data_IF_548458463923
#
_entry.id   IF_548458463923
#
_cell.length_a   1.000
_cell.length_b   1.000
_cell.length_c   1.000
_cell.angle_alpha   90.00
_cell.angle_beta   90.00
_cell.angle_gamma   90.00
#
_symmetry.space_group_name_H-M   'P 1'
#
loop_
_entity.id
_entity.type
_entity.pdbx_description
1 polymer ?
#
# COMPACT_ATOMS: atom_id res chain seq x y z
N UNK A 1 18.66 36.06 6.93
CA UNK A 1 19.09 34.82 7.07
C UNK A 1 18.98 33.53 5.87
N UNK A 2 19.82 33.48 5.06
CA UNK A 2 19.56 32.20 4.27
C UNK A 2 19.35 30.62 5.09
N UNK A 3 18.24 30.52 4.34
CA UNK A 3 17.57 29.04 5.08
C UNK A 3 18.55 28.17 4.40
N UNK A 4 19.56 27.47 5.31
CA UNK A 4 20.25 26.74 5.13
C UNK A 4 19.52 24.93 5.08
N UNK A 5 19.33 24.47 4.26
CA UNK A 5 18.77 23.26 3.90
C UNK A 5 19.81 21.95 4.93
N UNK A 6 19.08 21.57 5.61
CA UNK A 6 19.61 20.39 6.58
C UNK A 6 18.69 19.20 6.67
N UNK A 7 19.55 18.23 6.56
CA UNK A 7 18.34 16.78 6.93
C UNK A 7 17.97 16.78 8.00
N UNK A 8 16.72 17.04 8.23
CA UNK A 8 16.87 16.06 9.54
C UNK A 8 16.51 14.79 9.93
N UNK A 9 17.06 14.32 8.89
CA UNK A 9 17.08 12.19 9.02
C UNK A 9 18.94 12.10 8.79
N UNK A 10 19.50 12.82 8.30
CA UNK A 10 20.98 12.53 7.99
C UNK A 10 21.69 13.90 8.81
N UNK A 11 21.33 14.75 9.23
CA UNK A 11 21.99 15.93 10.02
C UNK A 11 23.28 16.31 8.76
N UNK A 12 22.92 16.35 7.90
CA UNK A 12 23.94 16.92 7.02
C UNK A 12 23.74 17.88 5.90
N UNK A 13 23.98 18.67 5.76
CA UNK A 13 24.18 19.89 4.71
C UNK A 13 24.42 20.07 2.95
N UNK A 14 23.51 20.68 2.48
CA UNK A 14 23.13 20.67 0.82
C UNK A 14 24.41 20.69 0.15
N UNK A 15 25.54 21.06 0.98
CA UNK A 15 27.32 20.28 0.30
C UNK A 15 27.13 19.11 -0.23
N UNK A 16 26.43 17.69 1.01
CA UNK A 16 26.61 16.61 0.37
C UNK A 16 25.19 15.90 -0.13
N UNK A 17 23.84 16.55 -0.12
CA UNK A 17 22.99 15.98 -0.15
C UNK A 17 22.19 16.94 -1.23
N UNK A 18 20.75 16.26 -1.80
CA UNK A 18 20.17 16.94 -2.88
C UNK A 18 18.60 17.32 -2.13
N UNK A 19 18.25 18.34 -2.56
CA UNK A 19 16.93 19.13 -2.18
C UNK A 19 16.34 19.53 -3.19
N UNK A 20 15.40 18.48 -3.23
CA UNK A 20 14.35 18.91 -4.91
C UNK A 20 12.93 19.18 -4.03
N UNK A 21 12.12 18.77 -3.18
CA UNK A 21 10.62 18.74 -2.51
C UNK A 21 10.99 18.77 -1.40
N UNK A 22 9.52 19.20 -1.07
CA UNK A 22 9.23 18.85 0.64
C UNK A 22 8.58 17.30 0.82
N UNK A 23 8.73 16.93 1.97
CA UNK A 23 8.67 15.36 2.14
C UNK A 23 7.09 15.34 3.34
N UNK A 24 5.97 14.23 2.36
CA UNK A 24 4.58 14.59 3.10
C UNK A 24 4.73 13.74 4.54
N UNK A 25 3.65 14.34 5.51
CA UNK A 25 3.84 14.00 6.84
C UNK A 25 3.07 12.84 6.79
N UNK A 26 2.15 12.53 6.20
CA UNK A 26 1.13 11.49 6.33
C UNK A 26 1.68 10.54 4.69
N UNK A 27 1.88 9.47 4.44
CA UNK A 27 2.33 8.90 3.54
C UNK A 27 1.39 9.56 1.67
N UNK A 28 1.62 10.21 0.72
CA UNK A 28 1.08 10.77 -0.32
C UNK A 28 0.00 9.40 -0.90
N UNK A 29 0.87 8.12 -1.15
CA UNK A 29 0.11 6.92 -1.09
C UNK A 29 -1.47 6.51 -0.20
N UNK A 30 -1.89 7.24 0.84
CA UNK A 30 -2.58 7.27 1.58
C UNK A 30 -3.49 8.26 1.67
N UNK A 31 -3.90 9.39 0.72
CA UNK A 31 -3.88 10.89 0.76
C UNK A 31 -3.42 11.83 1.10
N UNK A 32 -2.18 11.56 1.89
CA UNK A 32 -1.40 12.58 2.85
C UNK A 32 -1.16 13.80 1.66
N UNK A 33 -1.58 15.03 2.02
CA UNK A 33 -0.99 15.77 1.32
C UNK A 33 -0.01 17.27 1.71
N UNK A 34 0.14 17.70 3.08
CA UNK A 34 0.90 18.33 3.35
C UNK A 34 1.84 17.80 3.80
N UNK A 35 2.94 18.49 3.34
CA UNK A 35 4.56 18.32 2.97
C UNK A 35 5.33 18.98 4.46
N UNK A 36 6.34 18.61 5.06
CA UNK A 36 7.23 19.73 5.37
C UNK A 36 7.79 20.53 4.29
N UNK A 37 8.37 21.84 5.09
CA UNK A 37 8.97 22.69 3.89
C UNK A 37 9.93 21.93 3.46
N UNK A 38 10.61 22.55 2.38
CA UNK A 38 11.67 22.22 1.31
C UNK A 38 12.59 22.48 1.77
N UNK A 39 13.74 21.41 2.09
CA UNK A 39 15.23 21.42 2.79
C UNK A 39 14.93 21.05 3.89
N UNK A 40 13.98 20.26 4.60
CA UNK A 40 13.94 19.30 6.02
C UNK A 40 14.21 17.94 5.78
N UNK A 41 14.44 17.42 4.47
CA UNK A 41 14.44 16.29 4.34
C UNK A 41 15.14 15.56 2.59
N UNK A 42 16.14 15.42 2.42
CA UNK A 42 16.75 15.26 1.42
C UNK A 42 16.18 14.34 0.62
N UNK A 43 16.41 14.47 -1.09
CA UNK A 43 16.15 13.22 -1.91
C UNK A 43 16.82 12.12 -1.89
N UNK A 44 17.63 12.04 -1.30
CA UNK A 44 18.84 11.00 -1.06
C UNK A 44 18.24 10.01 -0.13
N UNK A 45 17.47 10.66 1.22
CA UNK A 45 16.86 9.89 2.30
C UNK A 45 15.95 9.39 1.89
N UNK A 46 15.09 10.46 1.15
CA UNK A 46 13.34 9.69 0.58
C UNK A 46 13.85 8.76 -0.49
N UNK A 47 14.77 8.80 -1.42
CA UNK A 47 14.85 7.64 -2.28
C UNK A 47 15.45 6.36 -1.42
N UNK A 48 16.31 6.68 -0.17
CA UNK A 48 16.68 5.37 0.68
C UNK A 48 15.13 4.66 1.59
N UNK A 49 14.01 5.40 1.50
CA UNK A 49 13.02 4.28 2.32
C UNK A 49 11.98 4.88 1.37
N UNK A 50 12.25 4.97 0.42
CA UNK A 50 10.99 4.29 -0.87
C UNK A 50 10.22 3.27 -0.83
N UNK A 51 11.39 2.22 -0.99
CA UNK A 51 11.09 0.89 -1.00
C UNK A 51 10.20 0.68 0.17
N UNK A 52 10.55 0.98 1.16
CA UNK A 52 10.09 0.99 2.70
C UNK A 52 8.48 1.46 2.97
N UNK A 53 7.97 2.66 2.34
CA UNK A 53 6.61 3.28 1.82
C UNK A 53 5.69 1.73 1.28
N UNK A 54 6.74 1.58 -0.21
CA UNK A 54 6.00 0.96 -0.92
C UNK A 54 5.75 -0.81 -0.55
N UNK A 55 6.23 -0.84 -0.01
CA UNK A 55 5.53 -2.61 0.80
C UNK A 55 4.75 -2.15 1.73
N UNK A 56 5.13 -0.92 3.17
CA UNK A 56 3.99 -0.98 3.45
C UNK A 56 2.54 -0.44 2.92
N UNK A 57 2.07 0.54 1.65
CA UNK A 57 1.29 0.62 0.94
C UNK A 57 0.81 -0.85 0.54
N UNK A 58 1.70 -2.03 -0.06
CA UNK A 58 1.06 -2.81 -0.60
C UNK A 58 1.19 -4.16 -0.15
N UNK A 59 1.69 -4.52 1.35
CA UNK A 59 2.56 -5.98 1.70
C UNK A 59 2.20 -5.75 2.90
N UNK A 60 0.99 -4.70 3.83
CA UNK A 60 1.07 -4.81 4.78
C UNK A 60 -0.05 -5.00 5.29
N UNK A 61 -0.95 -4.91 6.71
CA UNK A 61 -2.21 -4.87 7.05
C UNK A 61 -3.19 -3.52 6.61
N UNK A 62 -2.57 -2.65 6.30
CA UNK A 62 -2.57 -1.37 5.58
C UNK A 62 -3.32 -1.35 4.19
N UNK A 63 -2.48 -1.98 3.26
CA UNK A 63 -2.65 -2.95 2.27
C UNK A 63 -4.25 -3.64 2.07
N UNK A 64 -5.09 -3.78 3.00
CA UNK A 64 -6.28 -4.69 2.99
C UNK A 64 -7.37 -3.38 3.02
N UNK A 65 -7.70 -2.22 3.98
CA UNK A 65 -8.24 -1.49 3.79
C UNK A 65 -8.40 -0.59 2.29
N UNK A 66 -7.05 -0.43 2.35
CA UNK A 66 -6.88 -0.02 0.94
C UNK A 66 -7.29 -0.46 -0.45
N UNK A 67 -7.62 -1.69 -0.46
CA UNK A 67 -7.87 -2.18 -1.85
C UNK A 67 -9.50 -2.31 -1.84
N UNK A 68 -10.28 -1.98 -0.52
CA UNK A 68 -11.65 -1.91 -0.70
C UNK A 68 -12.01 -0.53 -0.54
N UNK A 69 -11.07 0.61 0.12
CA UNK A 69 -11.65 2.06 -0.31
C UNK A 69 -10.77 2.69 -0.28
N UNK A 70 -9.33 2.51 0.16
CA UNK A 70 -8.31 3.42 0.13
C UNK A 70 -8.11 4.32 -1.47
N UNK A 71 -7.64 5.46 -1.00
CA UNK A 71 -7.00 6.16 -2.36
C UNK A 71 -6.31 5.72 -3.06
N UNK A 72 -6.01 5.95 -4.48
CA UNK A 72 -5.30 5.30 -5.52
C UNK A 72 -3.91 6.03 -5.24
N UNK A 73 -3.01 5.96 -6.73
CA UNK A 73 -1.52 6.59 -6.98
C UNK A 73 -1.54 7.61 -6.02
N UNK A 74 -0.95 8.38 -5.26
CA UNK A 74 -0.80 9.44 -4.90
C UNK A 74 -1.77 10.24 -3.90
N UNK A 75 -3.01 9.14 -3.71
CA UNK A 75 -3.91 9.60 -3.01
C UNK A 75 -5.46 9.90 -3.93
N UNK A 76 -4.87 9.84 -5.18
CA UNK A 76 -5.86 9.70 -6.79
C UNK A 76 -7.07 9.44 -6.05
N UNK A 77 -8.32 10.18 -6.15
CA UNK A 77 -9.59 9.90 -5.72
C UNK A 77 -9.99 8.93 -7.45
N UNK A 78 -9.71 9.14 -8.42
CA UNK A 78 -10.48 8.61 -9.81
C UNK A 78 -10.21 7.11 -9.55
N UNK A 79 -11.12 6.69 -9.53
CA UNK A 79 -11.85 4.95 -9.99
C UNK A 79 -10.99 4.20 -10.86
N UNK A 80 -10.75 4.60 -11.42
CA UNK A 80 -9.32 4.37 -12.61
C UNK A 80 -8.19 4.45 -11.92
N UNK A 81 -7.75 4.99 -11.31
CA UNK A 81 -6.25 4.98 -10.86
C UNK A 81 -6.58 4.14 -8.93
N UNK A 82 -7.52 3.80 -8.64
CA UNK A 82 -8.04 3.17 -7.44
C UNK A 82 -6.98 1.85 -7.42
N UNK A 83 -6.68 1.62 -6.00
CA UNK A 83 -5.23 0.97 -5.58
C UNK A 83 -5.89 -0.60 -5.77
N UNK A 84 -5.05 -1.34 -6.36
CA UNK A 84 -5.32 -2.94 -6.57
C UNK A 84 -4.48 -3.50 -5.65
N UNK A 85 -5.56 -4.85 -5.28
CA UNK A 85 -4.31 -5.79 -4.35
C UNK A 85 -3.52 -6.57 -5.14
N UNK A 86 -2.67 -7.76 -4.55
CA UNK A 86 -1.62 -8.55 -5.46
C UNK A 86 -2.35 -9.20 -6.05
N UNK A 87 -1.99 -9.53 -7.47
CA UNK A 87 -2.96 -10.88 -8.17
C UNK A 87 -3.14 -12.00 -7.10
N UNK A 88 -3.87 -12.51 -7.00
CA UNK A 88 -4.29 -14.00 -6.32
C UNK A 88 -5.12 -14.84 -7.11
N UNK A 89 -5.27 -16.02 -6.68
CA UNK A 89 -5.87 -17.15 -7.50
C UNK A 89 -7.50 -16.79 -6.66
N UNK A 90 -8.44 -16.78 -8.13
CA UNK A 90 -10.13 -17.21 -7.37
C UNK A 90 -10.48 -17.53 -7.68
N UNK A 91 -11.76 -18.12 -7.24
CA UNK A 91 -12.55 -19.26 -7.82
C UNK A 91 -14.08 -18.69 -7.28
N UNK A 92 -15.40 -19.30 -7.83
CA UNK A 92 -16.55 -19.17 -7.66
C UNK A 92 -16.58 -20.67 -6.60
N UNK A 93 -17.86 -20.17 -5.31
CA UNK A 93 -18.06 -21.37 -4.55
C UNK A 93 -19.03 -22.28 -5.15
N UNK A 94 -19.80 -21.68 -5.78
CA UNK A 94 -20.55 -22.69 -6.94
C UNK A 94 -19.68 -23.54 -7.92
N UNK A 95 -18.91 -22.75 -8.26
CA UNK A 95 -17.86 -23.68 -9.19
C UNK A 95 -16.02 -23.66 -8.80
N UNK A 96 -15.57 -24.01 -7.49
CA UNK A 96 -15.05 -24.50 -6.99
C UNK A 96 -13.37 -24.86 -7.76
N UNK A 97 -13.73 -25.50 -8.99
CA UNK A 97 -12.76 -26.06 -9.68
C UNK A 97 -12.75 -24.92 -10.83
N UNK A 98 -13.15 -24.06 -10.94
CA UNK A 98 -12.78 -22.84 -12.15
C UNK A 98 -12.06 -22.03 -11.41
N UNK A 99 -11.00 -22.17 -11.60
CA UNK A 99 -9.75 -21.47 -10.75
C UNK A 99 -9.17 -20.13 -12.03
N UNK A 100 -9.03 -19.10 -11.53
CA UNK A 100 -8.55 -17.72 -12.71
C UNK A 100 -7.86 -16.93 -11.66
N UNK A 101 -6.67 -16.05 -11.98
CA UNK A 101 -6.35 -15.40 -11.53
C UNK A 101 -7.01 -13.81 -11.42
N UNK A 102 -6.68 -13.01 -10.45
CA UNK A 102 -7.63 -11.72 -10.22
C UNK A 102 -7.08 -10.88 -9.13
N UNK A 103 -7.59 -9.54 -8.84
CA UNK A 103 -7.21 -8.37 -7.96
C UNK A 103 -8.60 -7.99 -7.79
N UNK A 104 -8.47 -7.43 -6.20
CA UNK A 104 -9.56 -6.46 -6.18
C UNK A 104 -8.96 -4.87 -6.32
N UNK A 105 -10.43 -4.53 -6.33
CA UNK A 105 -9.75 -2.81 -6.50
C UNK A 105 -11.41 -2.51 -6.18
N UNK A 106 -11.48 -1.15 -5.25
CA UNK A 106 -12.37 -0.55 -4.49
C UNK A 106 -13.48 -1.51 -4.05
N UNK A 107 -12.90 -2.96 -3.63
CA UNK A 107 -14.07 -3.85 -3.33
C UNK A 107 -14.45 -4.76 -4.20
N UNK A 108 -14.11 -4.59 -5.19
CA UNK A 108 -14.90 -5.32 -6.34
C UNK A 108 -13.60 -6.38 -6.94
N UNK A 109 -13.90 -7.51 -6.96
CA UNK A 109 -13.05 -8.57 -7.70
C UNK A 109 -13.08 -8.34 -9.33
N UNK A 110 -11.67 -8.46 -9.59
CA UNK A 110 -11.69 -8.48 -11.38
C UNK A 110 -10.75 -9.63 -11.55
N UNK A 111 -11.31 -10.46 -13.06
CA UNK A 111 -10.40 -11.07 -13.37
C UNK A 111 -9.25 -10.60 -14.65
N UNK A 112 -8.15 -11.05 -14.16
CA UNK A 112 -6.87 -10.56 -14.89
C UNK A 112 -7.13 -11.44 -16.27
N UNK A 113 -6.74 -10.34 -17.67
CA UNK A 113 -6.73 -11.60 -19.11
C UNK A 113 -5.46 -12.32 -18.70
N UNK A 114 -5.89 -13.67 -19.00
CA UNK A 114 -5.32 -14.71 -18.60
C UNK A 114 -5.90 -15.68 -19.77
N UNK A 115 -4.80 -17.02 -20.11
CA UNK A 115 -5.21 -18.17 -20.88
C UNK A 115 -4.94 -19.12 -19.13
N UNK A 116 -6.27 -20.05 -19.62
CA UNK A 116 -5.99 -21.51 -19.05
C UNK A 116 -5.63 -22.27 -20.20
N UNK A 117 -4.17 -23.05 -20.43
CA UNK A 117 -3.75 -23.65 -21.31
C UNK A 117 -4.26 -25.07 -21.19
N UNK A 118 -4.20 -26.08 -21.78
CA UNK A 118 -4.37 -27.63 -21.48
C UNK A 118 -3.55 -28.34 -22.61
N UNK A 119 -2.34 -29.25 -21.81
CA UNK A 119 -1.39 -30.14 -22.50
C UNK A 119 -1.94 -31.01 -24.05
N UNK A 120 -3.82 -31.20 -24.00
CA UNK A 120 -4.14 -31.42 -24.88
C UNK A 120 -4.27 -30.24 -26.53
N UNK A 121 -3.63 -29.37 -26.04
CA UNK A 121 -3.31 -28.42 -27.17
C UNK A 121 -5.16 -27.58 -27.29
N UNK A 122 -5.61 -27.72 -26.50
CA UNK A 122 -6.92 -26.69 -25.78
C UNK A 122 -6.17 -25.44 -25.26
N UNK A 123 -6.90 -24.10 -25.38
CA UNK A 123 -6.80 -23.23 -24.37
C UNK A 123 -8.30 -22.68 -24.47
N UNK A 124 -8.63 -21.55 -22.91
CA UNK A 124 -9.19 -20.57 -23.26
C UNK A 124 -8.70 -19.59 -22.33
N UNK A 125 -9.56 -18.41 -22.78
CA UNK A 125 -9.45 -16.77 -22.58
C UNK A 125 -10.35 -16.77 -21.53
N UNK A 126 -9.47 -15.94 -20.52
CA UNK A 126 -10.51 -15.10 -19.48
C UNK A 126 -9.99 -13.71 -19.46
N UNK A 127 -10.71 -12.64 -19.42
CA UNK A 127 -10.41 -11.79 -18.35
C UNK A 127 -12.05 -10.89 -18.39
N UNK A 128 -11.75 -9.63 -17.91
CA UNK A 128 -12.88 -9.23 -16.82
C UNK A 128 -13.17 -8.27 -18.24
N UNK A 129 -14.73 -7.68 -18.09
CA UNK A 129 -15.55 -7.48 -19.19
C UNK A 129 -15.15 -5.67 -18.93
N UNK A 130 -15.36 -5.13 -17.60
CA UNK A 130 -15.14 -4.11 -17.58
C UNK A 130 -13.75 -3.38 -17.89
N UNK A 131 -12.68 -4.06 -18.71
CA UNK A 131 -11.41 -4.06 -19.02
C UNK A 131 -11.17 -3.60 -20.68
N UNK A 132 -12.56 -3.98 -21.11
CA UNK A 132 -12.69 -3.67 -22.48
C UNK A 132 -13.20 -4.72 -23.48
N UNK A 133 -13.22 -4.45 -25.08
CA UNK A 133 -13.89 -5.77 -25.65
C UNK A 133 -12.55 -6.84 -25.73
N UNK A 134 -13.75 -8.22 -25.70
CA UNK A 134 -12.75 -9.68 -25.42
C UNK A 134 -12.29 -9.67 -26.32
N UNK A 135 -12.03 -9.50 -27.37
CA UNK A 135 -10.92 -9.64 -28.78
C UNK A 135 -10.23 -8.62 -28.77
N UNK A 136 -10.21 -7.36 -28.27
CA UNK A 136 -8.71 -6.37 -28.15
C UNK A 136 -7.99 -6.78 -27.04
N UNK A 137 -8.54 -7.29 -25.67
CA UNK A 137 -8.13 -8.00 -24.37
C UNK A 137 -7.42 -8.59 -24.95
N UNK A 138 -7.17 -10.09 -25.92
CA UNK A 138 -6.90 -11.06 -26.46
C UNK A 138 -5.63 -10.87 -27.13
N UNK A 139 -6.34 -9.73 -28.38
CA UNK A 139 -4.93 -9.65 -28.84
C UNK A 139 -3.89 -8.75 -28.23
N UNK A 140 -4.27 -7.87 -27.18
CA UNK A 140 -3.16 -7.41 -26.56
C UNK A 140 -2.79 -8.26 -25.51
N UNK A 141 -3.39 -9.14 -25.21
CA UNK A 141 -2.65 -10.54 -24.45
C UNK A 141 -1.91 -11.33 -25.28
N UNK A 142 -2.08 -11.23 -26.32
CA UNK A 142 -1.10 -12.37 -27.04
C UNK A 142 0.07 -11.65 -27.38
N UNK A 143 0.00 -10.31 -28.16
CA UNK A 143 0.70 -9.82 -28.26
C UNK A 143 2.30 -9.01 -26.75
N UNK A 144 1.52 -9.00 -25.82
CA UNK A 144 2.59 -9.59 -24.65
C UNK A 144 2.91 -10.93 -24.48
N UNK A 145 2.54 -11.55 -24.73
CA UNK A 145 2.42 -13.36 -24.31
C UNK A 145 4.04 -13.45 -25.62
N UNK A 146 3.55 -12.67 -26.76
CA UNK A 146 5.26 -12.67 -27.86
C UNK A 146 6.51 -12.76 -27.11
N UNK A 147 6.15 -12.12 -26.07
CA UNK A 147 7.78 -11.41 -25.11
C UNK A 147 7.68 -11.70 -23.98
N UNK A 148 6.92 -13.02 -23.69
CA UNK A 148 6.61 -13.68 -22.61
C UNK A 148 8.81 -14.12 -22.25
N UNK A 149 8.88 -14.39 -20.68
CA UNK A 149 10.02 -14.16 -20.46
C UNK A 149 10.26 -15.38 -19.17
N UNK A 150 11.23 -15.65 -18.45
CA UNK A 150 11.07 -16.97 -17.99
C UNK A 150 10.84 -16.17 -16.76
N UNK A 151 10.57 -14.84 -16.40
CA UNK A 151 9.85 -13.81 -15.25
C UNK A 151 8.53 -14.41 -14.88
N UNK A 152 8.36 -14.70 -14.19
CA UNK A 152 6.98 -15.37 -13.47
C UNK A 152 6.81 -15.33 -11.88
N UNK A 153 5.56 -14.50 -11.14
CA UNK A 153 5.26 -15.37 -9.64
C UNK A 153 4.41 -16.46 -9.88
N UNK A 154 4.51 -17.65 -9.28
CA UNK A 154 4.23 -19.29 -9.26
C UNK A 154 3.49 -19.02 -8.37
N UNK A 155 1.91 -19.68 -8.47
CA UNK A 155 1.22 -19.99 -7.25
C UNK A 155 0.77 -21.54 -7.91
N UNK A 156 0.39 -22.87 -6.56
CA UNK A 156 -0.07 -23.72 -6.48
C UNK A 156 -1.15 -24.15 -5.90
N UNK A 157 -2.10 -24.62 -6.94
CA UNK A 157 -3.45 -24.54 -6.49
C UNK A 157 -4.26 -26.53 -7.10
N UNK A 158 -4.14 -27.62 -6.05
CA UNK A 158 -4.42 -28.91 -6.32
C UNK A 158 -5.90 -29.13 -7.08
N UNK A 159 -6.81 -27.89 -7.12
CA UNK A 159 -7.97 -27.75 -8.12
C UNK A 159 -7.88 -27.41 -9.48
N UNK A 160 -6.50 -27.25 -9.74
CA UNK A 160 -5.97 -27.32 -11.26
C UNK A 160 -5.59 -28.41 -11.70
N UNK A 161 -6.49 -28.57 -13.22
CA UNK A 161 -6.25 -30.23 -13.68
C UNK A 161 -5.03 -30.25 -13.96
N UNK A 162 -4.13 -31.35 -13.80
CA UNK A 162 -3.17 -32.00 -14.01
C UNK A 162 -2.57 -31.74 -15.22
N UNK A 163 -3.30 -31.64 -16.61
CA UNK A 163 -2.92 -31.41 -17.96
C UNK A 163 -3.03 -30.34 -17.98
N UNK A 164 -2.97 -29.02 -17.31
CA UNK A 164 -3.43 -27.39 -17.36
C UNK A 164 -2.63 -26.80 -16.08
N UNK A 165 -2.17 -25.41 -17.19
CA UNK A 165 -1.71 -24.34 -16.57
C UNK A 165 -2.56 -23.06 -16.84
N UNK A 166 -2.77 -22.24 -15.62
CA UNK A 166 -2.74 -20.89 -16.43
C UNK A 166 -1.66 -19.81 -16.29
N UNK A 167 -1.68 -18.85 -17.43
CA UNK A 167 -1.02 -17.73 -17.82
C UNK A 167 -1.57 -16.69 -17.74
N UNK A 168 -1.44 -15.77 -16.53
CA UNK A 168 -1.95 -14.30 -16.27
C UNK A 168 -0.67 -13.06 -16.67
N UNK A 169 -1.31 -12.20 -17.11
CA UNK A 169 -0.39 -10.64 -16.98
C UNK A 169 -0.99 -9.69 -16.68
N UNK A 170 -0.32 -9.02 -15.70
CA UNK A 170 -0.66 -8.17 -14.72
C UNK A 170 0.28 -6.61 -16.13
N UNK A 171 -0.55 -5.73 -16.59
CA UNK A 171 -0.48 -5.06 -17.40
C UNK A 171 0.59 -3.37 -16.85
N UNK A 172 0.07 -3.69 -15.50
CA UNK A 172 0.44 -2.26 -14.68
C UNK A 172 1.83 -2.64 -13.62
N UNK A 173 2.19 -3.67 -14.00
CA UNK A 173 3.38 -4.07 -12.86
C UNK A 173 4.59 -4.74 -13.81
N UNK A 174 4.11 -4.76 -15.72
CA UNK A 174 4.13 -5.69 -16.42
C UNK A 174 5.07 -7.07 -16.30
N UNK A 175 3.85 -7.99 -15.27
CA UNK A 175 4.50 -9.25 -14.27
C UNK A 175 3.41 -10.51 -15.06
N UNK A 176 4.18 -11.37 -15.40
CA UNK A 176 3.59 -12.99 -15.70
C UNK A 176 3.34 -13.24 -14.18
N UNK A 177 1.88 -14.31 -14.25
CA UNK A 177 1.91 -15.14 -12.77
C UNK A 177 1.73 -16.18 -13.91
N UNK A 178 2.11 -17.52 -12.96
CA UNK A 178 1.91 -19.01 -13.67
C UNK A 178 0.87 -19.43 -12.46
N UNK A 179 -0.07 -20.53 -13.04
CA UNK A 179 -0.60 -21.75 -11.73
C UNK A 179 -0.13 -23.08 -12.12
N UNK A 180 0.05 -23.84 -11.24
CA UNK A 180 -0.08 -25.13 -11.20
C UNK A 180 -1.36 -26.12 -10.60
N UNK A 181 -1.10 -26.99 -11.06
CA UNK A 181 -1.11 -28.24 -9.92
C UNK A 181 0.19 -28.26 -9.11
N UNK A 182 -0.09 -29.71 -7.98
CA UNK A 182 0.93 -29.51 -7.48
C UNK A 182 2.04 -30.69 -7.86
N UNK A 183 0.94 -31.86 -8.28
CA UNK A 183 1.43 -32.94 -8.80
C UNK A 183 2.37 -32.41 -10.56
N UNK A 184 2.14 -30.82 -11.22
CA UNK A 184 2.61 -30.99 -12.35
C UNK A 184 3.89 -30.85 -12.55
N UNK A 185 4.94 -31.34 -12.10
CA UNK A 185 6.08 -31.21 -12.35
C UNK A 185 6.90 -31.35 -13.59
N UNK A 186 6.31 -30.93 -14.93
CA UNK A 186 6.69 -31.42 -15.66
C UNK A 186 6.09 -30.69 -17.45
N UNK A 187 5.19 -29.51 -16.75
CA UNK A 187 4.74 -28.82 -18.72
C UNK A 187 6.35 -27.90 -18.81
N UNK A 188 6.48 -28.52 -19.98
CA UNK A 188 6.87 -27.07 -20.79
C UNK A 188 6.61 -26.50 -21.35
N UNK A 189 6.51 -25.29 -20.14
CA UNK A 189 5.43 -23.74 -20.32
C UNK A 189 6.00 -23.48 -21.96
N UNK A 190 7.11 -23.45 -22.32
CA UNK A 190 7.43 -22.32 -23.57
C UNK A 190 7.26 -23.17 -24.70
N UNK A 191 7.15 -24.80 -24.75
CA UNK A 191 6.53 -25.58 -25.78
C UNK A 191 4.90 -25.21 -26.01
N UNK A 192 4.17 -25.09 -24.90
CA UNK A 192 2.99 -24.60 -24.56
C UNK A 192 2.28 -23.44 -25.29
N UNK A 193 3.14 -22.49 -25.01
CA UNK A 193 3.09 -21.05 -25.23
C UNK A 193 3.51 -20.88 -27.17
N UNK A 194 4.24 -21.01 -27.44
CA UNK A 194 4.70 -21.77 -28.52
C UNK A 194 3.67 -22.24 -29.72
N UNK A 195 2.94 -23.20 -28.86
CA UNK A 195 1.79 -24.45 -29.55
C UNK A 195 0.58 -22.86 -29.74
N UNK A 196 0.23 -22.34 -28.74
CA UNK A 196 -0.82 -21.33 -29.03
C UNK A 196 -0.14 -20.10 -29.97
N UNK A 197 1.35 -19.61 -30.04
CA UNK A 197 1.07 -18.65 -30.67
C UNK A 197 0.98 -18.99 -32.25
N UNK A 198 1.58 -20.18 -32.52
CA UNK A 198 1.98 -20.53 -33.97
C UNK A 198 0.48 -21.12 -34.13
N UNK A 199 -0.61 -21.08 -33.56
CA UNK A 199 -2.07 -21.12 -34.37
C UNK A 199 -2.26 -19.98 -35.51
N UNK A 200 -2.53 -20.48 -36.67
CA UNK A 200 -2.95 -19.79 -37.96
C UNK A 200 -3.89 -19.12 -37.46
N UNK A 201 -4.74 -19.22 -36.98
CA UNK A 201 -5.88 -18.75 -36.67
C UNK A 201 -6.49 -19.81 -35.87
N UNK A 202 -7.41 -18.62 -34.24
CA UNK A 202 -7.95 -18.67 -33.45
C UNK A 202 -9.19 -19.14 -33.79
N UNK A 203 -9.75 -20.11 -34.03
CA UNK A 203 -11.55 -20.09 -33.94
C UNK A 203 -12.06 -19.92 -32.56
N UNK A 204 -12.40 -18.47 -32.50
CA UNK A 204 -12.77 -17.73 -31.61
C UNK A 204 -14.07 -17.89 -31.24
N UNK A 205 -14.50 -18.66 -30.21
CA UNK A 205 -16.48 -19.14 -30.05
C UNK A 205 -16.80 -17.79 -29.53
N UNK A 206 -18.24 -17.70 -29.36
CA UNK A 206 -18.65 -16.22 -28.80
C UNK A 206 -18.40 -16.13 -27.40
N UNK A 207 -18.03 -14.58 -26.83
CA UNK A 207 -17.74 -14.66 -25.68
C UNK A 207 -18.99 -14.98 -24.79
N UNK A 208 -18.86 -15.62 -23.76
CA UNK A 208 -19.40 -15.93 -22.59
C UNK A 208 -19.63 -15.17 -21.43
N UNK A 209 -20.86 -14.59 -21.12
CA UNK A 209 -20.94 -14.00 -19.74
C UNK A 209 -21.00 -14.40 -18.62
N UNK A 210 -20.80 -14.57 -17.41
CA UNK A 210 -21.58 -15.17 -16.07
C UNK A 210 -21.75 -14.10 -15.08
N UNK A 211 -22.25 -14.06 -13.91
CA UNK A 211 -21.70 -13.52 -12.47
C UNK A 211 -21.41 -14.40 -12.16
N UNK A 212 -20.76 -14.52 -10.74
CA UNK A 212 -19.90 -15.19 -10.36
C UNK A 212 -20.24 -14.77 -8.90
N UNK A 213 -19.78 -15.11 -7.42
CA UNK A 213 -19.52 -14.70 -6.35
C UNK A 213 -17.88 -15.45 -6.11
N UNK A 214 -16.75 -14.40 -6.63
CA UNK A 214 -15.68 -15.04 -6.11
C UNK A 214 -15.06 -15.34 -4.64
N UNK A 215 -14.37 -16.14 -4.36
CA UNK A 215 -13.99 -16.02 -3.11
C UNK A 215 -12.25 -15.89 -3.53
N UNK A 216 -11.34 -14.94 -3.30
CA UNK A 216 -10.22 -14.42 -3.56
C UNK A 216 -8.76 -14.69 -2.34
N UNK A 217 -7.79 -15.94 -2.98
CA UNK A 217 -6.94 -16.67 -1.86
C UNK A 217 -5.70 -15.82 -1.77
N UNK A 218 -5.98 -14.54 -0.63
CA UNK A 218 -4.68 -13.37 -0.89
C UNK A 218 -3.47 -13.79 -0.03
N UNK A 219 -2.47 -13.92 -0.14
CA UNK A 219 -1.22 -14.77 0.21
C UNK A 219 -0.01 -13.14 0.79
N UNK A 220 -0.18 -12.65 2.29
CA UNK A 220 0.69 -11.67 2.20
C UNK A 220 1.94 -12.15 3.35
N UNK A 221 3.11 -11.59 2.49
CA UNK A 221 4.37 -11.74 3.73
C UNK A 221 4.69 -10.12 4.05
N UNK A 222 4.28 -9.65 5.13
CA UNK A 222 4.42 -8.60 6.16
C UNK A 222 6.36 -8.46 6.21
N UNK A 223 6.49 -7.06 5.51
CA UNK A 223 7.74 -6.65 6.53
C UNK A 223 7.43 -6.14 7.03
N UNK A 224 7.61 -6.39 8.83
CA UNK A 224 7.36 -5.44 10.18
C UNK A 224 8.13 -4.79 10.26
N UNK A 225 9.42 -4.95 10.10
CA UNK A 225 10.36 -3.60 10.07
C UNK A 225 10.00 -2.65 9.50
N UNK A 226 9.91 -2.34 8.16
CA UNK A 226 9.35 -1.71 7.08
C UNK A 226 7.82 -0.76 7.44
N UNK A 227 7.15 -1.61 7.79
CA UNK A 227 5.92 -1.51 8.66
C UNK A 227 5.89 -0.29 9.60
N UNK A 228 6.21 -0.64 10.99
CA UNK A 228 6.74 -0.07 12.03
C UNK A 228 7.86 1.13 11.47
N UNK A 229 8.48 0.81 10.68
CA UNK A 229 9.33 2.77 10.03
C UNK A 229 8.75 3.57 9.91
N UNK A 230 7.61 3.09 9.01
CA UNK A 230 6.44 3.71 7.92
C UNK A 230 6.01 4.95 9.39
N UNK A 231 5.34 4.12 10.37
CA UNK A 231 4.58 4.77 12.21
C UNK A 231 5.83 5.84 12.21
N UNK A 232 6.91 5.23 12.47
CA UNK A 232 7.90 6.44 13.01
C UNK A 232 8.55 7.70 11.88
N UNK A 233 8.38 7.54 11.25
CA UNK A 233 8.60 8.18 9.87
C UNK A 233 7.66 9.33 9.69
N UNK A 234 6.38 8.96 9.63
CA UNK A 234 5.10 9.66 9.80
C UNK A 234 5.02 10.65 10.95
N UNK A 235 5.35 10.01 12.19
CA UNK A 235 5.21 10.63 13.61
C UNK A 235 6.18 12.00 13.52
N UNK A 236 7.62 11.43 13.11
CA UNK A 236 8.98 12.40 13.24
C UNK A 236 8.58 13.58 12.17
N UNK A 237 7.90 13.24 11.04
CA UNK A 237 8.00 14.05 10.01
C UNK A 237 6.74 15.37 10.70
N UNK A 238 5.56 14.64 11.49
CA UNK A 238 4.52 15.56 12.35
C UNK A 238 5.43 16.40 13.84
N UNK A 239 6.07 15.76 14.08
CA UNK A 239 6.90 16.47 15.00
C UNK A 239 7.78 17.73 14.17
N UNK A 240 8.05 17.13 13.12
CA UNK A 240 8.87 18.36 12.57
C UNK A 240 8.32 19.72 12.19
N UNK A 241 7.01 19.10 11.28
CA UNK A 241 6.01 20.07 11.19
C UNK A 241 5.53 21.35 12.07
N UNK A 242 5.03 20.55 13.56
CA UNK A 242 4.91 21.14 14.45
C UNK A 242 5.98 22.20 15.44
N UNK A 243 7.25 21.48 15.41
CA UNK A 243 8.00 22.59 16.26
C UNK A 243 8.87 22.96 15.24
N UNK A 244 9.18 22.49 13.93
CA UNK A 244 10.37 23.00 13.28
C UNK A 244 11.73 22.01 13.29
N UNK A 245 12.38 22.25 11.95
CA UNK A 245 13.91 21.73 12.09
C UNK A 245 15.08 21.35 12.90
N UNK A 246 14.90 22.82 13.90
CA UNK A 246 16.11 23.12 14.61
C UNK A 246 15.74 21.93 15.84
N UNK A 247 14.63 21.78 16.26
CA UNK A 247 13.95 21.32 17.74
C UNK A 247 14.31 19.85 16.96
N UNK A 248 13.90 18.78 16.15
CA UNK A 248 14.09 17.98 15.74
C UNK A 248 15.26 16.97 15.54
N UNK A 249 16.31 18.12 15.30
CA UNK A 249 17.73 17.79 15.32
C UNK A 249 18.66 17.72 16.58
N UNK A 250 17.99 17.88 17.64
CA UNK A 250 18.81 17.29 18.96
C UNK A 250 18.64 16.71 19.34
N UNK A 251 19.96 16.20 19.90
CA UNK A 251 20.50 14.38 20.00
C UNK A 251 19.68 13.41 20.77
N UNK A 252 17.98 14.00 21.59
CA UNK A 252 18.12 12.71 21.73
C UNK A 252 16.87 11.98 21.28
N UNK A 253 16.74 13.21 19.75
CA UNK A 253 16.07 12.40 18.44
C UNK A 253 16.75 11.09 17.92
N UNK A 254 18.54 11.32 17.76
CA UNK A 254 19.31 10.58 17.14
C UNK A 254 19.03 8.93 17.13
N UNK A 255 18.37 8.36 18.30
CA UNK A 255 18.02 6.87 18.05
C UNK A 255 16.91 6.79 17.66
N UNK A 256 16.10 7.12 17.20
CA UNK A 256 14.60 6.83 16.63
C UNK A 256 14.60 7.33 14.69
N UNK A 257 16.04 8.78 15.20
CA UNK A 257 16.19 8.72 13.62
C UNK A 257 17.02 8.00 13.13
N UNK A 258 18.27 7.20 13.67
CA UNK A 258 18.98 6.32 13.16
C UNK A 258 18.00 5.02 13.00
N UNK A 259 17.22 4.22 13.49
CA UNK A 259 16.36 3.05 13.53
C UNK A 259 15.26 3.76 12.23
N UNK A 260 14.91 4.53 12.13
CA UNK A 260 14.38 4.96 10.75
C UNK A 260 14.78 5.01 9.70
N UNK A 261 16.20 5.11 9.65
CA UNK A 261 17.03 4.91 8.16
C UNK A 261 17.65 3.93 8.01
N UNK A 262 18.31 3.19 9.00
CA UNK A 262 18.68 1.77 8.74
C UNK A 262 18.21 0.26 9.16
N UNK A 263 16.40 0.26 10.32
CA UNK A 263 16.25 -0.13 10.62
C UNK A 263 16.83 -1.30 12.12
N UNK A 264 16.30 -2.32 12.36
CA UNK A 264 16.69 -2.89 13.18
C UNK A 264 15.88 -3.45 14.07
N UNK A 265 16.27 -3.93 15.36
CA UNK A 265 15.10 -4.29 16.55
C UNK A 265 14.20 -2.91 16.99
N UNK A 266 12.78 -3.40 16.91
CA UNK A 266 12.13 -2.66 17.21
C UNK A 266 12.19 -2.27 18.26
N UNK A 267 12.28 -0.73 18.94
CA UNK A 267 12.29 -0.32 20.62
C UNK A 267 11.26 0.88 20.43
N UNK A 268 10.77 1.47 19.33
CA UNK A 268 10.01 2.62 19.25
C UNK A 268 8.57 2.77 19.22
N UNK A 269 7.71 1.85 18.35
CA UNK A 269 6.96 1.39 17.99
C UNK A 269 6.06 0.08 18.87
N UNK A 270 4.96 0.26 19.13
CA UNK A 270 4.09 -0.81 20.20
C UNK A 270 2.53 -0.46 19.65
N UNK A 271 2.16 -1.65 19.67
CA UNK A 271 0.64 -1.74 19.31
C UNK A 271 -0.09 -1.35 20.09
N UNK A 272 -1.09 -0.31 20.27
CA UNK A 272 -2.10 0.30 21.16
C UNK A 272 -2.83 -0.96 22.13
N UNK A 273 -3.03 -0.65 23.06
CA UNK A 273 -3.83 -1.57 23.63
C UNK A 273 -4.85 -1.11 24.30
N UNK A 274 -5.85 -2.10 24.57
CA UNK A 274 -7.16 -1.47 25.06
C UNK A 274 -6.71 -0.99 26.42
N UNK A 275 -6.25 -0.31 27.21
CA UNK A 275 -6.10 0.82 28.06
C UNK A 275 -5.58 1.51 27.49
N UNK A 276 -5.27 2.47 26.42
CA UNK A 276 -4.59 3.15 26.48
C UNK A 276 -5.52 4.59 26.63
N UNK A 277 -4.37 5.89 26.99
CA UNK A 277 -5.46 7.21 27.35
C UNK A 277 -5.76 8.15 25.95
N UNK A 278 -5.70 7.53 25.11
CA UNK A 278 -5.90 8.30 23.61
C UNK A 278 -7.54 7.73 23.74
N UNK A 279 -8.38 6.67 24.26
CA UNK A 279 -9.30 6.41 24.43
C UNK A 279 -10.45 7.50 24.59
N UNK A 280 -9.97 8.84 25.36
CA UNK A 280 -10.81 9.89 25.44
C UNK A 280 -11.04 10.76 24.54
N UNK A 281 -10.51 10.30 23.19
CA UNK A 281 -10.71 11.16 22.08
C UNK A 281 -12.04 10.00 21.17
N UNK A 282 -12.39 8.26 21.94
CA UNK A 282 -13.09 8.25 21.16
C UNK A 282 -14.60 8.63 20.69
N UNK A 283 -15.01 9.70 21.71
CA UNK A 283 -16.02 10.71 21.62
C UNK A 283 -15.58 11.20 20.66
N UNK A 284 -14.78 12.39 20.17
CA UNK A 284 -14.59 13.09 19.16
C UNK A 284 -15.05 12.17 17.94
N UNK A 285 -16.41 12.81 16.62
CA UNK A 285 -17.02 11.94 15.77
C UNK A 285 -15.68 12.41 14.12
N UNK A 286 -14.51 11.85 14.61
CA UNK A 286 -14.01 11.67 13.35
C UNK A 286 -14.29 11.36 12.03
N UNK A 287 -13.51 12.14 11.21
CA UNK A 287 -13.98 11.91 9.56
C UNK A 287 -13.91 10.18 9.00
N UNK A 288 -14.73 9.18 9.11
CA UNK A 288 -14.74 8.06 8.79
C UNK A 288 -13.12 7.35 8.05
N UNK A 289 -12.81 6.86 8.16
CA UNK A 289 -11.34 5.84 7.79
C UNK A 289 -10.04 7.23 7.60
N UNK A 290 -10.71 7.72 8.51
CA UNK A 290 -9.01 9.23 8.69
C UNK A 290 -7.98 8.49 8.82
N UNK A 291 -6.64 9.30 9.01
CA UNK A 291 -5.96 9.57 9.62
C UNK A 291 -5.66 9.82 10.51
N UNK A 292 -5.12 9.59 11.94
CA UNK A 292 -4.59 10.92 12.89
C UNK A 292 -3.34 10.41 13.14
N UNK A 293 -2.85 11.79 13.67
CA UNK A 293 -1.11 11.78 14.42
C UNK A 293 -1.61 12.69 15.89
N UNK A 294 -1.12 11.93 16.75
CA UNK A 294 -1.02 12.49 18.14
C UNK A 294 0.09 13.21 18.62
N UNK A 295 0.53 13.78 19.03
CA UNK A 295 1.75 14.37 20.28
C UNK A 295 1.85 14.38 21.61
N UNK A 296 1.52 13.88 22.10
CA UNK A 296 1.48 13.87 23.60
C UNK A 296 3.04 13.33 24.27
N UNK A 297 2.83 14.02 25.84
CA UNK A 297 4.06 13.31 26.43
C UNK A 297 3.58 12.59 27.96
N UNK A 298 3.97 10.82 28.01
CA UNK A 298 3.91 10.01 28.66
C UNK A 298 5.01 9.96 29.80
N UNK A 299 4.68 9.63 30.97
CA UNK A 299 5.54 8.98 31.76
C UNK A 299 6.98 9.86 31.68
N UNK A 300 7.19 11.26 31.15
CA UNK A 300 8.51 11.96 30.78
C UNK A 300 9.04 11.33 29.34
N UNK A 301 8.03 10.46 28.13
CA UNK A 301 8.59 10.03 27.31
C UNK A 301 7.94 11.23 26.32
N UNK A 302 8.39 11.49 25.34
CA UNK A 302 7.41 12.01 24.34
C UNK A 302 7.37 10.96 22.87
N UNK A 303 6.29 10.91 22.84
CA UNK A 303 5.01 10.09 22.22
C UNK A 303 4.43 10.57 20.83
N UNK A 304 4.08 9.66 20.28
CA UNK A 304 2.81 10.06 18.97
C UNK A 304 2.30 8.52 19.09
N UNK A 305 0.74 9.16 18.73
CA UNK A 305 0.06 7.80 18.57
C UNK A 305 -0.66 8.27 16.91
N UNK A 306 -0.15 7.28 16.16
CA UNK A 306 -0.45 7.57 14.77
C UNK A 306 -1.47 6.18 14.41
N UNK A 307 -2.29 6.19 13.43
CA UNK A 307 -3.62 5.81 13.16
C UNK A 307 -4.07 5.88 11.98
N UNK A 308 -3.63 4.80 11.46
CA UNK A 308 -4.46 4.79 9.41
C UNK A 308 -5.92 3.65 9.47
N UNK A 309 -6.61 4.53 8.49
CA UNK A 309 -7.81 3.81 8.85
C UNK A 309 -8.66 3.47 9.50
N UNK A 310 -9.08 4.10 10.94
CA UNK A 310 -9.29 4.41 12.07
C UNK A 310 -8.30 3.46 13.09
N UNK A 311 -9.21 3.06 14.18
CA UNK A 311 -8.44 2.66 15.40
C UNK A 311 -7.76 1.15 15.26
N UNK A 312 -8.05 0.45 14.26
CA UNK A 312 -7.86 -0.88 14.20
C UNK A 312 -6.44 -0.82 13.90
N UNK A 313 -5.83 0.33 13.39
CA UNK A 313 -4.26 -0.17 12.44
C UNK A 313 -3.74 1.42 13.62
N UNK A 314 -3.64 1.43 14.96
CA UNK A 314 -3.35 2.62 15.93
C UNK A 314 -1.97 2.00 16.49
N UNK A 315 -1.27 2.56 16.42
CA UNK A 315 0.32 2.43 16.89
C UNK A 315 0.78 4.00 18.06
N UNK A 316 1.45 3.44 18.89
CA UNK A 316 2.20 4.13 19.85
C UNK A 316 3.51 4.38 19.11
N UNK A 317 4.21 5.55 19.10
CA UNK A 317 5.70 6.02 18.55
C UNK A 317 6.47 6.59 19.86
N UNK A 318 7.36 5.93 20.22
CA UNK A 318 7.79 7.07 21.06
C UNK A 318 9.16 7.64 20.08
N UNK A 319 9.13 8.89 20.30
CA UNK A 319 9.94 10.02 19.68
C UNK A 319 11.02 10.26 20.66
N UNK A 320 11.26 10.42 21.45
CA UNK A 320 12.28 10.98 22.74
C UNK A 320 11.86 9.92 24.21
N UNK A 321 13.24 9.35 24.55
CA UNK A 321 13.19 9.18 26.04
C UNK A 321 13.21 10.50 26.89
N UNK A 322 12.50 10.62 28.10
CA UNK A 322 12.94 11.55 29.55
C UNK A 322 12.83 13.00 29.16
N UNK A 323 11.70 13.37 28.02
CA UNK A 323 11.99 14.63 27.69
C UNK A 323 11.57 15.08 28.91
N UNK A 324 12.44 16.51 29.15
CA UNK A 324 12.33 17.38 30.44
C UNK A 324 11.17 18.20 30.21
N UNK A 325 10.95 18.65 29.15
CA UNK A 325 10.32 20.06 28.72
C UNK A 325 8.72 19.55 28.85
N UNK A 326 7.98 21.01 29.09
CA UNK A 326 6.37 20.49 29.05
C UNK A 326 6.23 20.27 27.48
N UNK A 327 5.01 19.36 27.63
CA UNK A 327 4.49 19.17 26.24
C UNK A 327 3.06 18.90 26.47
N UNK A 328 2.26 19.97 25.98
CA UNK A 328 0.45 19.87 25.86
C UNK A 328 0.10 18.31 24.91
N UNK A 329 -0.77 18.66 24.12
CA UNK A 329 -0.64 17.95 22.60
C UNK A 329 -0.91 18.77 21.20
N UNK A 330 -0.60 18.00 20.72
CA UNK A 330 -0.72 18.24 19.46
C UNK A 330 -1.66 17.51 18.31
N UNK A 331 -2.34 17.63 17.26
CA UNK A 331 -2.69 16.64 16.34
C UNK A 331 -3.58 17.30 15.03
N UNK A 332 -3.05 16.45 14.30
CA UNK A 332 -3.05 16.43 12.93
C UNK A 332 -3.84 15.37 11.87
N UNK A 333 -5.13 15.42 11.35
CA UNK A 333 -6.14 14.62 10.97
C UNK A 333 -5.90 14.22 9.43
N UNK A 334 -5.58 13.74 8.48
CA UNK A 334 -5.88 13.40 7.33
C UNK A 334 -7.25 12.81 6.94
N UNK A 335 -8.15 13.65 6.60
CA UNK A 335 -9.81 13.03 5.70
C UNK A 335 -9.32 13.24 4.33
N UNK A 336 -8.38 12.03 4.11
CA UNK A 336 -8.22 11.78 2.06
C UNK A 336 -9.58 11.94 1.58
N UNK A 337 -10.63 11.38 1.94
CA UNK A 337 -11.63 11.56 1.40
C UNK A 337 -12.46 12.66 0.74
N UNK A 338 -11.81 13.61 1.76
CA UNK A 338 -12.91 15.09 1.40
C UNK A 338 -10.96 15.81 0.95
N UNK A 339 -10.32 15.16 0.90
CA UNK A 339 -8.81 15.88 0.56
C UNK A 339 -8.41 17.43 1.06
N UNK A 340 -8.78 16.71 2.42
CA UNK A 340 -8.17 17.70 3.50
C UNK A 340 -7.64 17.54 4.95
N UNK A 341 -6.68 18.16 5.48
CA UNK A 341 -5.67 17.78 6.52
C UNK A 341 -5.87 19.18 7.36
N UNK A 342 -6.23 18.90 8.57
CA UNK A 342 -6.70 19.58 9.16
C UNK A 342 -5.85 19.35 10.78
N UNK A 343 -5.55 20.53 11.86
CA UNK A 343 -4.96 20.45 13.09
C UNK A 343 -6.23 19.70 13.96
N UNK A 344 -5.75 19.02 15.05
CA UNK A 344 -6.92 18.62 15.44
C UNK A 344 -7.89 19.65 16.74
N UNK A 345 -7.36 20.49 16.94
CA UNK A 345 -8.14 21.12 17.92
C UNK A 345 -9.11 22.76 16.97
N UNK A 346 -8.16 22.75 15.76
CA UNK A 346 -9.34 23.46 14.57
C UNK A 346 -10.60 22.44 14.17
N UNK A 347 -10.16 21.02 14.05
CA UNK A 347 -11.16 20.47 13.83
C UNK A 347 -12.51 20.20 15.24
N UNK A 348 -12.08 20.10 16.45
CA UNK A 348 -13.10 19.71 17.35
C UNK A 348 -13.48 21.05 17.67
N UNK A 349 -13.33 22.28 17.37
CA UNK A 349 -13.72 23.60 17.46
C UNK A 349 -15.21 23.88 16.31
N UNK A 350 -14.58 23.15 15.18
CA UNK A 350 -15.48 23.23 14.12
C UNK A 350 -16.61 22.70 14.21
N UNK A 351 -16.19 20.96 15.27
CA UNK A 351 -17.23 20.20 15.82
C UNK A 351 -18.15 20.71 16.80
N UNK A 352 -17.54 21.05 17.37
CA UNK A 352 -18.32 22.11 18.50
C UNK A 352 -19.56 22.98 17.62
N UNK A 353 -18.92 23.64 17.10
CA UNK A 353 -20.10 24.95 16.58
C UNK A 353 -21.00 24.33 15.50
N UNK A 354 -20.94 23.41 15.26
CA UNK A 354 -21.76 22.55 14.56
C UNK A 354 -22.68 21.70 15.41
N UNK A 355 -22.62 21.34 16.49
CA UNK A 355 -23.28 21.03 17.53
C UNK A 355 -24.65 22.01 18.04
N UNK A 356 -23.98 23.46 18.43
CA UNK A 356 -24.55 24.65 18.61
C UNK A 356 -25.64 25.37 17.97
N UNK A 357 -25.72 24.74 16.20
CA UNK A 357 -26.58 24.99 15.68
C UNK A 357 -27.86 23.76 15.45
#
# INVERSE_FOLDING_TARGET
MEIKNRCIYFKDYESKLTYKSGEHIFPAGLGGIKKLPKGYVSHDFNNSVSGIETEFMRRSPIALPRQFYGPGKRGNLNEKRATKSEVALMYDENSPLVIKFGYISLGNPFSLPQLKINTNATFNFYSDKSLGEPLEQFDGFIKNLKKFTSRYKTYIDDRIDEASFLIGYEEEEKKWHLAFNNENHGIEIKKWIEVVLNQKEHKISTPQYGKIQPTVNQQMKIDIDAYFRVYAKTAFNFLAYVTGQEFVLQSCFDPIRDWIKNGGDNHFVAISTKKNPINALNTIPFPDESHIILLLKINNDLMAYVRFYDDTFGHFVRLCKNYSDNWGMDGFICDWKNRREIKIFDYIREVNENLER
#
